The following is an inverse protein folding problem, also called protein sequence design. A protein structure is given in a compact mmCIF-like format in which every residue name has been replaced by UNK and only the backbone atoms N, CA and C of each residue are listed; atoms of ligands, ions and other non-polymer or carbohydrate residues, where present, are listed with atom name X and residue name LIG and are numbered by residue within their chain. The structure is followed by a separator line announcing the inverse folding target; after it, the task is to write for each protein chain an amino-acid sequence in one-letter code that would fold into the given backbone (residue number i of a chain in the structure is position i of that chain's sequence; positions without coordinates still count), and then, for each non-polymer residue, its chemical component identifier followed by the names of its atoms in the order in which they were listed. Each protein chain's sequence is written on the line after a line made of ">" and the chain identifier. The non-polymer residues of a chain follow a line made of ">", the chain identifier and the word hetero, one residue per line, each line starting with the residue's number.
data_IF_258983524484
#
_entry.id   IF_258983524484
#
_cell.length_a   1.000
_cell.length_b   1.000
_cell.length_c   1.000
_cell.angle_alpha   90.00
_cell.angle_beta   90.00
_cell.angle_gamma   90.00
#
_symmetry.space_group_name_H-M   'P 1'
#
loop_
_entity.id
_entity.type
_entity.pdbx_description
1 polymer ?
#
# COMPACT_ATOMS: atom_id res chain seq x y z
N UNK A 1 41.17 43.24 -27.46
CA UNK A 1 39.60 43.73 -27.13
C UNK A 1 38.90 44.88 -27.39
N UNK A 2 37.96 45.14 -27.53
CA UNK A 2 37.34 46.20 -28.59
C UNK A 2 37.02 47.24 -27.29
N UNK A 3 37.49 48.43 -27.88
CA UNK A 3 37.31 49.86 -27.00
C UNK A 3 36.11 49.92 -26.44
N UNK A 4 35.40 49.76 -25.15
CA UNK A 4 34.43 50.71 -24.84
C UNK A 4 34.65 52.28 -24.89
N UNK A 5 33.44 53.03 -25.15
CA UNK A 5 33.60 53.72 -25.38
C UNK A 5 32.48 55.00 -25.21
N UNK A 6 33.01 56.01 -24.67
CA UNK A 6 31.81 56.87 -23.53
C UNK A 6 30.67 57.79 -24.47
N UNK A 7 30.70 57.22 -26.05
CA UNK A 7 29.37 58.02 -26.90
C UNK A 7 29.83 59.55 -27.00
N UNK A 8 30.43 59.84 -26.61
CA UNK A 8 30.92 61.23 -26.42
C UNK A 8 31.91 61.92 -27.70
N UNK A 9 31.01 62.82 -28.75
CA UNK A 9 32.53 62.74 -29.71
C UNK A 9 32.74 64.27 -29.55
N UNK A 10 33.93 64.31 -28.92
CA UNK A 10 34.19 65.96 -28.45
C UNK A 10 34.60 66.48 -29.73
N UNK A 11 34.73 68.15 -29.61
CA UNK A 11 35.56 68.61 -30.93
C UNK A 11 36.88 69.07 -30.74
N UNK A 12 37.74 68.14 -31.56
CA UNK A 12 39.04 67.97 -32.04
C UNK A 12 39.21 68.22 -33.23
N UNK A 13 40.31 67.78 -33.49
CA UNK A 13 40.87 67.98 -34.53
C UNK A 13 40.16 66.70 -35.25
N UNK A 14 40.24 66.92 -37.09
CA UNK A 14 39.68 65.68 -38.06
C UNK A 14 40.05 64.52 -37.73
N UNK A 15 41.61 64.29 -37.72
CA UNK A 15 41.93 62.85 -37.87
C UNK A 15 41.16 62.23 -36.00
N UNK A 16 41.41 63.12 -35.12
CA UNK A 16 41.30 62.28 -33.96
C UNK A 16 39.96 62.19 -33.93
N UNK A 17 38.85 62.81 -34.63
CA UNK A 17 37.34 63.28 -34.31
C UNK A 17 37.33 61.57 -35.09
N UNK A 18 37.34 61.15 -36.17
CA UNK A 18 37.43 60.14 -37.42
C UNK A 18 38.16 59.30 -36.54
N UNK A 19 39.05 59.01 -36.07
CA UNK A 19 39.70 58.19 -34.76
C UNK A 19 38.65 57.68 -33.50
N UNK A 20 37.90 59.07 -32.99
CA UNK A 20 37.19 58.20 -31.77
C UNK A 20 35.41 58.21 -32.63
N UNK A 21 35.42 58.17 -33.15
CA UNK A 21 33.86 57.77 -34.06
C UNK A 21 34.34 56.82 -34.38
N UNK A 22 35.23 56.07 -34.82
CA UNK A 22 35.53 54.88 -35.46
C UNK A 22 35.25 53.44 -34.01
N UNK A 23 36.41 54.29 -33.06
CA UNK A 23 35.76 53.99 -31.38
C UNK A 23 34.43 53.82 -31.13
N UNK A 24 33.48 54.56 -31.15
CA UNK A 24 32.20 54.63 -31.22
C UNK A 24 31.44 53.50 -32.13
N UNK A 25 31.69 53.84 -33.08
CA UNK A 25 31.16 52.46 -33.90
C UNK A 25 31.47 51.18 -34.15
N UNK A 26 32.42 50.85 -33.29
CA UNK A 26 33.19 49.68 -33.13
C UNK A 26 32.82 49.39 -31.36
N UNK A 27 32.39 49.92 -30.52
CA UNK A 27 31.75 49.53 -29.70
C UNK A 27 30.29 49.16 -29.61
N UNK A 28 29.73 49.87 -30.43
CA UNK A 28 28.17 49.63 -30.95
C UNK A 28 28.01 48.27 -32.10
N UNK A 29 29.06 47.92 -32.79
CA UNK A 29 28.72 46.84 -33.33
C UNK A 29 29.34 45.55 -32.58
N UNK A 30 30.32 45.51 -31.02
CA UNK A 30 30.45 44.80 -30.32
C UNK A 30 28.96 44.83 -29.36
N UNK A 31 28.37 45.33 -29.11
CA UNK A 31 27.74 45.85 -28.09
C UNK A 31 27.95 45.93 -26.88
N UNK A 32 29.61 46.40 -26.50
CA UNK A 32 30.12 47.01 -25.67
C UNK A 32 31.03 46.08 -25.28
N UNK A 33 31.76 45.21 -26.26
CA UNK A 33 32.14 44.03 -25.58
C UNK A 33 33.34 43.82 -24.68
N UNK A 34 33.01 43.53 -23.35
CA UNK A 34 34.77 44.42 -22.93
C UNK A 34 34.86 43.26 -21.20
N UNK A 35 35.80 43.27 -21.02
CA UNK A 35 35.67 42.23 -19.60
C UNK A 35 35.44 42.88 -18.02
N UNK A 36 35.33 44.31 -18.41
CA UNK A 36 35.00 45.08 -17.11
C UNK A 36 33.62 45.74 -18.07
N UNK A 37 32.49 46.76 -17.27
CA UNK A 37 31.59 47.24 -17.47
C UNK A 37 32.39 48.50 -17.84
N UNK A 38 31.13 49.06 -18.76
CA UNK A 38 31.30 50.48 -19.56
C UNK A 38 30.96 51.55 -18.13
N UNK A 39 32.49 52.43 -18.63
CA UNK A 39 32.24 53.45 -17.35
C UNK A 39 31.33 54.43 -18.17
N UNK A 40 30.88 55.03 -18.72
CA UNK A 40 29.75 55.43 -19.14
C UNK A 40 28.51 54.60 -19.46
N UNK A 41 27.71 54.84 -18.64
CA UNK A 41 25.82 53.82 -19.30
C UNK A 41 24.91 54.95 -19.16
N UNK A 42 24.12 53.97 -19.57
CA UNK A 42 22.49 54.79 -20.48
C UNK A 42 21.46 53.76 -19.93
N UNK A 43 20.77 53.67 -19.82
CA UNK A 43 19.57 53.12 -19.63
C UNK A 43 19.01 52.30 -20.88
N UNK A 44 18.96 51.06 -20.62
CA UNK A 44 18.64 50.31 -21.83
C UNK A 44 19.72 49.81 -22.51
N UNK A 45 21.17 50.31 -22.40
CA UNK A 45 22.67 50.10 -23.41
C UNK A 45 22.54 48.53 -22.91
N UNK A 46 23.11 47.93 -24.13
CA UNK A 46 23.53 46.49 -23.61
C UNK A 46 25.12 46.46 -23.57
N UNK A 47 25.07 45.09 -22.91
CA UNK A 47 26.82 44.91 -22.76
C UNK A 47 27.28 43.50 -22.39
N UNK A 48 27.87 43.23 -23.68
CA UNK A 48 28.20 41.44 -23.85
C UNK A 48 29.67 41.52 -22.48
N UNK A 49 29.50 41.45 -21.39
CA UNK A 49 30.19 40.94 -20.50
C UNK A 49 31.12 39.74 -20.49
N UNK A 50 32.00 39.51 -21.05
CA UNK A 50 33.23 38.54 -21.67
C UNK A 50 33.90 37.44 -20.53
N UNK A 51 34.04 38.13 -19.42
CA UNK A 51 34.23 37.75 -18.30
C UNK A 51 33.10 36.86 -18.01
N UNK A 52 32.01 36.93 -17.99
CA UNK A 52 30.68 36.28 -16.80
C UNK A 52 30.41 35.17 -18.24
N UNK A 53 30.78 36.08 -19.59
CA UNK A 53 29.80 35.26 -20.57
C UNK A 53 28.78 35.64 -20.86
N UNK A 54 28.14 36.69 -20.16
CA UNK A 54 26.76 37.04 -20.74
C UNK A 54 26.37 38.35 -21.35
N UNK A 55 25.23 38.32 -22.28
CA UNK A 55 24.45 39.95 -22.36
C UNK A 55 23.93 40.11 -21.50
N UNK A 56 23.91 41.36 -20.84
CA UNK A 56 23.42 42.48 -19.93
C UNK A 56 23.19 43.60 -20.62
N UNK A 57 21.99 43.93 -19.71
CA UNK A 57 20.96 45.36 -20.92
C UNK A 57 21.39 46.22 -19.19
N UNK A 58 21.44 47.74 -19.16
CA UNK A 58 21.16 48.18 -17.77
C UNK A 58 19.57 48.71 -17.62
N UNK A 59 18.90 48.72 -16.48
CA UNK A 59 17.76 48.89 -16.37
C UNK A 59 17.60 50.35 -16.70
N UNK A 60 15.99 50.59 -16.45
CA UNK A 60 15.55 51.68 -16.56
C UNK A 60 16.04 52.54 -15.97
N UNK A 61 16.73 52.73 -14.50
CA UNK A 61 16.68 54.08 -13.65
C UNK A 61 18.58 53.74 -13.62
N UNK A 62 19.52 53.21 -14.92
CA UNK A 62 20.82 52.93 -15.14
C UNK A 62 21.20 53.25 -14.14
N UNK A 63 20.89 52.47 -12.82
CA UNK A 63 21.97 51.93 -11.65
C UNK A 63 21.76 50.79 -11.44
N UNK A 64 21.57 49.69 -12.41
CA UNK A 64 21.48 48.26 -12.25
C UNK A 64 21.74 47.43 -13.54
N UNK A 65 22.71 46.47 -13.55
CA UNK A 65 22.77 45.27 -14.88
C UNK A 65 21.70 44.70 -15.01
N UNK A 66 20.72 44.16 -15.66
CA UNK A 66 20.25 42.82 -15.62
C UNK A 66 20.90 41.76 -17.03
N UNK A 67 20.83 40.46 -16.33
CA UNK A 67 21.10 39.50 -17.15
C UNK A 67 20.26 39.06 -18.42
N UNK A 68 20.29 38.94 -19.71
CA UNK A 68 19.30 38.38 -20.03
C UNK A 68 19.50 37.08 -21.11
N UNK A 69 20.71 36.77 -21.27
CA UNK A 69 21.32 35.30 -22.12
C UNK A 69 22.93 35.34 -21.77
N UNK A 70 23.09 33.69 -21.83
CA UNK A 70 24.69 33.31 -22.12
C UNK A 70 24.86 33.90 -23.52
N UNK A 71 26.07 34.75 -23.57
CA UNK A 71 27.01 34.80 -25.00
C UNK A 71 26.98 33.61 -26.01
N UNK A 72 27.12 32.39 -25.09
CA UNK A 72 27.21 31.09 -25.68
C UNK A 72 25.95 29.90 -26.57
N UNK A 73 24.44 30.93 -26.20
CA UNK A 73 23.53 30.47 -26.59
C UNK A 73 22.93 30.27 -25.62
N UNK A 74 23.25 30.03 -24.49
CA UNK A 74 22.67 28.83 -23.16
C UNK A 74 21.64 29.84 -22.92
N UNK A 75 20.45 29.44 -22.74
CA UNK A 75 19.47 30.09 -22.31
C UNK A 75 19.18 29.77 -20.39
N UNK A 76 19.77 30.76 -19.73
CA UNK A 76 19.51 30.32 -18.34
C UNK A 76 18.47 31.37 -17.69
N UNK A 77 17.58 30.69 -16.48
CA UNK A 77 16.54 31.58 -15.97
C UNK A 77 17.26 31.73 -14.17
N UNK A 78 16.60 32.85 -14.09
CA UNK A 78 16.79 32.83 -12.80
C UNK A 78 16.17 31.88 -11.47
N UNK A 79 16.49 31.90 -10.10
CA UNK A 79 15.75 31.35 -9.47
C UNK A 79 13.98 32.26 -9.17
N UNK A 80 13.01 31.53 -8.75
CA UNK A 80 11.84 31.87 -9.09
C UNK A 80 10.99 30.90 -7.59
N UNK A 81 9.83 31.78 -7.37
CA UNK A 81 9.14 31.16 -6.63
C UNK A 81 7.93 30.43 -6.99
N UNK A 82 6.67 29.81 -6.64
CA UNK A 82 5.67 29.23 -6.59
C UNK A 82 4.62 30.82 -7.51
N UNK A 83 4.95 31.83 -7.01
CA UNK A 83 4.15 33.12 -7.18
C UNK A 83 5.19 34.32 -7.87
N UNK A 84 5.84 33.67 -8.34
CA UNK A 84 6.65 34.57 -9.31
C UNK A 84 8.18 33.51 -9.96
N UNK A 85 7.30 32.90 -10.57
CA UNK A 85 7.85 32.16 -11.76
C UNK A 85 9.62 33.29 -13.12
N UNK A 86 10.37 31.86 -12.88
CA UNK A 86 11.35 32.14 -14.14
C UNK A 86 10.94 32.20 -15.57
N UNK A 87 10.16 31.88 -15.87
CA UNK A 87 9.22 31.27 -17.22
C UNK A 87 7.94 31.27 -16.99
N UNK A 88 7.18 32.32 -17.12
CA UNK A 88 5.52 32.41 -17.08
C UNK A 88 5.16 33.04 -18.16
N UNK A 89 3.82 32.87 -18.42
CA UNK A 89 2.55 33.75 -19.23
C UNK A 89 2.92 35.24 -18.80
N UNK A 90 2.67 36.30 -19.19
CA UNK A 90 2.93 37.89 -19.35
C UNK A 90 1.65 38.11 -18.42
N UNK A 91 0.50 37.53 -18.33
CA UNK A 91 -0.65 37.76 -17.76
C UNK A 91 -0.91 37.58 -16.27
N UNK A 92 0.20 36.36 -16.44
CA UNK A 92 0.02 35.11 -15.03
C UNK A 92 1.16 34.10 -14.86
N UNK A 93 2.30 35.37 -14.25
CA UNK A 93 3.39 35.09 -13.40
C UNK A 93 3.34 34.13 -12.22
N UNK A 94 2.40 33.65 -12.02
CA UNK A 94 2.24 32.48 -11.07
C UNK A 94 1.95 31.01 -11.75
N UNK A 95 2.34 31.03 -12.89
CA UNK A 95 1.93 29.97 -13.57
C UNK A 95 3.15 29.89 -14.61
N UNK A 96 4.04 28.52 -14.38
CA UNK A 96 5.49 28.49 -15.23
C UNK A 96 6.13 27.37 -14.49
N UNK A 97 7.79 27.54 -14.80
CA UNK A 97 8.98 27.01 -14.28
C UNK A 97 9.38 27.99 -14.03
N UNK A 98 9.86 27.20 -12.96
CA UNK A 98 11.07 27.89 -11.84
C UNK A 98 11.94 27.10 -10.72
N UNK A 99 12.74 27.90 -10.84
CA UNK A 99 13.65 26.73 -9.96
C UNK A 99 13.52 27.40 -8.04
N UNK A 100 13.02 26.56 -6.92
CA UNK A 100 13.54 26.86 -5.72
C UNK A 100 14.20 27.04 -5.31
N UNK A 101 15.42 26.50 -5.38
CA UNK A 101 16.64 26.63 -5.04
C UNK A 101 17.70 25.76 -5.80
N UNK A 102 19.14 25.16 -5.37
CA UNK A 102 19.55 24.35 -6.02
C UNK A 102 19.17 22.78 -6.50
N UNK A 103 19.42 22.58 -7.37
CA UNK A 103 18.91 20.85 -8.16
C UNK A 103 18.04 20.63 -8.18
N UNK A 104 16.67 21.71 -7.93
CA UNK A 104 15.29 21.83 -8.15
C UNK A 104 14.83 22.19 -9.64
N UNK A 105 13.91 21.72 -9.85
CA UNK A 105 13.19 21.73 -11.55
C UNK A 105 11.67 21.73 -10.84
N UNK A 106 10.96 22.96 -10.59
CA UNK A 106 9.64 23.10 -10.51
C UNK A 106 8.54 23.81 -11.49
N UNK A 107 7.79 23.22 -11.47
CA UNK A 107 6.25 23.70 -12.33
C UNK A 107 4.95 24.32 -11.15
N UNK A 108 5.08 25.69 -11.56
CA UNK A 108 3.61 26.52 -10.84
C UNK A 108 3.05 26.50 -11.64
N UNK A 109 1.36 26.39 -11.08
CA UNK A 109 -0.15 26.80 -11.57
C UNK A 109 -0.81 27.30 -10.65
N UNK A 110 -1.07 28.53 -10.91
CA UNK A 110 -2.04 29.71 -10.11
C UNK A 110 -1.18 29.63 -8.65
N UNK A 111 0.08 29.92 -8.59
CA UNK A 111 0.96 30.28 -7.47
C UNK A 111 1.37 29.30 -6.55
N UNK A 112 0.77 27.91 -6.77
CA UNK A 112 1.26 26.47 -5.93
C UNK A 112 1.90 25.59 -7.21
N UNK A 113 3.13 24.93 -6.49
CA UNK A 113 4.01 24.36 -7.35
C UNK A 113 3.21 22.75 -7.15
N UNK A 114 3.08 22.10 -8.47
CA UNK A 114 2.22 21.64 -9.00
C UNK A 114 3.21 19.85 -9.01
N UNK A 115 4.29 20.39 -9.41
CA UNK A 115 5.73 19.26 -9.64
C UNK A 115 6.79 20.01 -9.24
N UNK A 116 7.67 19.09 -8.11
CA UNK A 116 9.05 19.40 -7.86
C UNK A 116 9.93 18.21 -8.51
N UNK A 117 10.96 18.25 -9.30
CA UNK A 117 11.75 17.73 -9.47
C UNK A 117 13.26 18.11 -9.08
N UNK A 118 13.49 17.04 -7.85
CA UNK A 118 14.92 17.21 -7.20
C UNK A 118 15.81 15.79 -6.78
N UNK A 119 16.67 16.20 -6.51
CA UNK A 119 17.67 15.37 -6.50
C UNK A 119 17.34 13.94 -5.47
N UNK A 120 16.51 14.33 -4.47
CA UNK A 120 15.59 13.33 -3.43
C UNK A 120 14.91 12.62 -4.20
N UNK A 121 13.89 13.24 -5.65
CA UNK A 121 12.67 12.74 -5.79
C UNK A 121 11.76 13.31 -6.88
N UNK A 122 10.57 12.96 -6.92
CA UNK A 122 9.72 13.68 -7.73
C UNK A 122 8.57 13.76 -6.91
N UNK A 123 8.17 15.02 -6.45
CA UNK A 123 7.19 15.34 -5.30
C UNK A 123 5.80 16.00 -6.71
N UNK A 124 5.02 15.58 -6.25
CA UNK A 124 3.50 15.57 -7.06
C UNK A 124 2.64 16.04 -6.24
N UNK A 125 1.93 18.01 -6.36
CA UNK A 125 0.58 18.32 -5.07
C UNK A 125 -0.18 17.87 -5.89
N UNK A 126 -1.15 16.89 -5.60
CA UNK A 126 -2.67 16.69 -6.13
C UNK A 126 -2.56 14.81 -6.58
N UNK A 127 -3.81 14.58 -7.38
CA UNK A 127 -3.47 13.98 -8.20
C UNK A 127 -3.37 13.28 -9.49
N UNK A 128 -2.13 12.19 -9.28
CA UNK A 128 -2.06 11.44 -10.59
C UNK A 128 -2.57 10.61 -11.08
N UNK A 129 -3.43 10.72 -12.35
CA UNK A 129 -4.16 9.95 -13.12
C UNK A 129 -3.56 9.29 -14.32
N UNK A 130 -3.36 7.75 -14.08
CA UNK A 130 -2.10 6.99 -14.69
C UNK A 130 -3.29 5.73 -16.10
N UNK A 131 -2.34 5.50 -17.01
CA UNK A 131 -2.78 4.78 -17.71
C UNK A 131 -2.09 3.34 -17.78
N UNK A 132 -2.04 3.10 -16.81
CA UNK A 132 -1.80 2.33 -16.27
C UNK A 132 -0.10 2.09 -15.27
N UNK A 133 -0.04 2.52 -14.19
CA UNK A 133 1.67 2.20 -13.55
C UNK A 133 2.28 0.95 -13.88
N UNK A 134 2.94 1.04 -13.89
CA UNK A 134 4.42 0.00 -13.96
C UNK A 134 5.52 0.75 -12.99
N UNK A 135 5.36 -0.37 -11.57
CA UNK A 135 6.61 -0.02 -10.69
C UNK A 135 7.87 -1.25 -10.34
N UNK A 136 8.60 -0.77 -10.29
CA UNK A 136 10.06 -1.70 -10.47
C UNK A 136 10.30 -1.97 -9.36
N UNK A 137 10.21 -1.60 -8.14
CA UNK A 137 10.64 -1.77 -6.78
C UNK A 137 9.52 -2.05 -5.86
N UNK A 138 9.18 -1.75 -4.64
CA UNK A 138 8.14 -2.03 -3.81
C UNK A 138 7.09 -0.82 -4.00
N UNK A 139 6.32 -0.94 -3.43
CA UNK A 139 5.08 0.01 -3.06
C UNK A 139 4.32 0.43 -1.88
N UNK A 140 4.97 1.22 -1.39
CA UNK A 140 4.23 1.88 -0.09
C UNK A 140 3.00 2.34 0.09
N UNK A 141 1.63 1.72 0.25
CA UNK A 141 0.61 2.89 0.64
C UNK A 141 0.60 3.20 2.36
N UNK A 142 1.47 4.37 2.53
CA UNK A 142 1.34 5.05 3.74
C UNK A 142 -0.20 5.32 4.41
N UNK A 143 -0.25 4.56 5.67
CA UNK A 143 -1.21 4.80 6.45
C UNK A 143 -0.69 5.46 7.86
N UNK A 144 -1.78 6.29 8.33
CA UNK A 144 -1.43 7.73 9.66
C UNK A 144 -0.86 6.16 10.40
N UNK A 145 -1.27 5.19 10.96
CA UNK A 145 -1.00 4.06 11.56
C UNK A 145 -0.08 3.14 11.43
N UNK A 146 -0.55 2.40 10.12
CA UNK A 146 0.04 1.48 9.50
C UNK A 146 0.10 1.14 7.70
N UNK A 147 1.35 0.87 7.28
CA UNK A 147 1.10 0.75 5.82
C UNK A 147 0.58 -0.32 5.37
N UNK A 148 0.46 -0.25 4.28
CA UNK A 148 0.07 -1.54 3.47
C UNK A 148 1.41 -1.71 1.90
N UNK A 149 2.17 -2.45 2.32
CA UNK A 149 3.11 -2.54 1.15
C UNK A 149 2.85 -3.94 0.17
N UNK A 150 3.52 -3.47 -1.99
CA UNK A 150 3.54 -4.60 -2.51
C UNK A 150 5.04 -4.52 -2.58
N UNK A 151 5.47 -5.83 -1.81
CA UNK A 151 7.11 -6.20 -1.57
C UNK A 151 7.11 -6.90 -2.77
N UNK A 152 8.01 -6.81 -3.40
CA UNK A 152 8.25 -6.90 -5.03
C UNK A 152 9.45 -8.39 -4.60
N UNK A 153 10.30 -8.57 -3.35
CA UNK A 153 10.93 -9.35 -3.20
C UNK A 153 10.32 -10.62 -2.73
N UNK A 154 9.05 -10.20 -1.80
CA UNK A 154 8.62 -11.51 -1.44
C UNK A 154 7.16 -11.99 -1.95
N UNK A 155 6.79 -11.29 -2.93
CA UNK A 155 6.29 -11.93 -4.20
C UNK A 155 4.26 -11.56 -3.16
N UNK A 156 4.52 -10.26 -2.62
CA UNK A 156 3.44 -10.31 -1.30
C UNK A 156 2.93 -8.79 -1.40
N UNK A 157 1.64 -9.08 -1.11
CA UNK A 157 1.12 -7.44 -0.30
C UNK A 157 0.51 -7.74 1.47
N UNK A 158 1.34 -7.31 1.67
CA UNK A 158 1.60 -6.92 2.77
C UNK A 158 0.73 -5.89 3.94
N UNK A 159 -0.18 -6.48 4.37
CA UNK A 159 -0.74 -5.56 5.94
C UNK A 159 -0.27 -5.66 7.12
N UNK A 160 0.88 -4.46 7.52
CA UNK A 160 1.52 -4.32 8.94
C UNK A 160 0.75 -4.84 9.95
N UNK A 161 1.00 -5.00 11.26
CA UNK A 161 0.02 -5.18 11.91
C UNK A 161 -1.07 -3.61 12.40
N UNK A 162 -2.23 -4.35 12.70
CA UNK A 162 -2.94 -2.94 12.48
C UNK A 162 -3.35 -2.43 11.09
N UNK A 163 -2.84 -2.53 9.82
CA UNK A 163 -3.13 -2.74 8.74
C UNK A 163 -4.37 -3.83 8.42
N UNK A 164 -5.27 -3.63 8.06
CA UNK A 164 -6.41 -4.13 7.64
C UNK A 164 -6.86 -4.12 6.03
N UNK A 165 -7.53 -5.37 5.28
CA UNK A 165 -8.05 -4.93 4.55
C UNK A 165 -9.91 -4.75 4.88
N UNK A 166 -10.33 -3.72 4.61
CA UNK A 166 -11.97 -3.07 5.07
C UNK A 166 -12.82 -3.18 3.43
N UNK A 167 -14.14 -4.22 3.74
CA UNK A 167 -15.15 -4.16 2.76
C UNK A 167 -15.92 -3.65 3.51
N UNK A 168 -17.23 -3.23 2.17
CA UNK A 168 -18.25 -2.46 2.95
C UNK A 168 -18.27 -1.31 3.47
N UNK A 169 -19.39 -0.57 4.00
CA UNK A 169 -19.67 1.01 4.77
C UNK A 169 -20.07 0.69 5.66
N UNK A 170 -18.64 1.51 6.86
CA UNK A 170 -18.49 1.48 8.11
C UNK A 170 -18.02 0.55 8.32
N UNK A 171 -17.00 -1.10 7.69
CA UNK A 171 -16.03 -1.80 8.16
C UNK A 171 -16.80 -3.29 8.53
N UNK A 172 -17.72 -3.26 7.18
CA UNK A 172 -18.82 -4.17 7.41
C UNK A 172 -17.95 -5.98 7.49
N UNK A 173 -16.59 -6.11 7.01
CA UNK A 173 -15.84 -7.15 7.13
C UNK A 173 -14.35 -6.33 7.45
N UNK A 174 -13.29 -6.75 8.19
CA UNK A 174 -12.29 -6.45 8.64
C UNK A 174 -11.75 -8.07 8.20
N UNK A 175 -10.15 -7.95 7.28
CA UNK A 175 -9.19 -9.08 7.46
C UNK A 175 -7.67 -8.47 8.10
N UNK A 176 -7.66 -9.28 9.18
CA UNK A 176 -6.48 -7.73 9.94
C UNK A 176 -5.75 -9.26 10.71
N UNK A 177 -4.34 -8.61 11.22
CA UNK A 177 -3.59 -9.11 12.40
C UNK A 177 -3.07 -7.87 13.38
N UNK A 178 -3.95 -8.15 14.73
CA UNK A 178 -3.27 -7.16 15.94
C UNK A 178 -2.32 -7.45 16.00
N UNK A 179 -0.93 -8.06 15.69
CA UNK A 179 -0.30 -8.06 16.42
C UNK A 179 0.20 -9.26 17.64
N UNK A 180 -0.63 -10.53 17.60
CA UNK A 180 -1.03 -11.68 18.22
C UNK A 180 -2.33 -12.69 17.48
N UNK A 181 -3.16 -12.04 16.98
CA UNK A 181 -4.58 -12.70 16.43
C UNK A 181 -4.32 -12.41 14.55
N UNK A 182 -4.56 -13.17 14.39
CA UNK A 182 -5.08 -13.48 12.60
C UNK A 182 -6.40 -12.83 12.94
N UNK A 183 -7.59 -12.38 12.11
CA UNK A 183 -8.79 -12.25 12.46
C UNK A 183 -9.39 -12.12 11.13
N UNK A 184 -10.62 -12.80 11.19
CA UNK A 184 -11.28 -12.31 9.97
C UNK A 184 -12.75 -11.68 10.64
N UNK A 185 -13.25 -10.47 10.79
CA UNK A 185 -14.56 -10.44 11.63
C UNK A 185 -15.35 -9.61 10.75
N UNK A 186 -16.60 -10.09 10.38
CA UNK A 186 -17.97 -9.71 10.46
C UNK A 186 -18.84 -9.30 11.11
N UNK A 187 -18.17 -7.59 10.82
CA UNK A 187 -19.54 -7.14 11.99
C UNK A 187 -20.64 -6.49 11.31
N UNK A 188 -20.85 -6.99 9.88
CA UNK A 188 -22.02 -6.16 9.69
C UNK A 188 -23.65 -7.38 9.82
N UNK A 189 -24.54 -6.91 8.90
CA UNK A 189 -25.90 -7.35 8.86
C UNK A 189 -25.19 -8.99 7.93
N UNK A 190 -25.82 -10.07 8.10
CA UNK A 190 -25.68 -11.43 7.70
C UNK A 190 -25.08 -12.36 7.98
N UNK A 191 -24.46 -13.11 7.16
CA UNK A 191 -23.57 -14.20 7.74
C UNK A 191 -22.34 -14.24 7.07
N UNK A 192 -20.84 -14.62 7.76
CA UNK A 192 -19.85 -15.39 7.48
C UNK A 192 -20.12 -16.51 6.04
N UNK A 193 -19.86 -16.35 4.74
CA UNK A 193 -19.69 -17.78 4.28
C UNK A 193 -18.38 -17.75 3.45
N UNK A 194 -18.13 -19.00 3.03
CA UNK A 194 -17.37 -19.64 2.04
C UNK A 194 -18.41 -20.07 0.95
N UNK A 195 -17.88 -19.62 0.03
CA UNK A 195 -18.52 -20.16 -1.19
C UNK A 195 -17.58 -20.79 -2.46
N UNK A 196 -18.21 -22.16 -2.84
CA UNK A 196 -17.57 -22.81 -4.19
C UNK A 196 -18.72 -22.69 -5.17
N UNK A 197 -18.15 -21.70 -6.31
CA UNK A 197 -18.80 -21.39 -7.44
C UNK A 197 -20.40 -20.48 -7.43
N UNK A 198 -20.44 -19.40 -6.38
CA UNK A 198 -21.69 -19.29 -5.98
C UNK A 198 -22.49 -20.08 -4.86
N UNK A 199 -22.14 -21.15 -4.62
CA UNK A 199 -23.09 -21.93 -3.84
C UNK A 199 -22.15 -21.38 -2.28
N UNK A 200 -23.26 -21.56 -1.29
CA UNK A 200 -22.74 -21.33 0.32
C UNK A 200 -22.34 -22.99 0.43
N UNK A 201 -20.81 -23.03 1.18
CA UNK A 201 -20.41 -24.79 1.44
C UNK A 201 -20.38 -24.40 3.08
N UNK A 202 -19.58 -23.56 3.58
CA UNK A 202 -19.75 -22.94 4.84
C UNK A 202 -20.20 -21.77 5.27
N UNK A 203 -20.81 -21.97 6.44
CA UNK A 203 -21.76 -20.68 7.21
C UNK A 203 -21.14 -20.38 9.06
N UNK A 204 -20.84 -19.41 9.26
CA UNK A 204 -20.90 -18.91 10.44
C UNK A 204 -22.18 -17.51 10.92
N UNK A 205 -23.00 -18.06 11.10
CA UNK A 205 -24.45 -17.75 11.61
C UNK A 205 -24.94 -17.26 13.02
N UNK A 206 -25.75 -17.04 13.62
CA UNK A 206 -26.32 -16.48 15.08
C UNK A 206 -26.56 -18.18 15.53
N UNK A 207 -26.66 -18.89 15.11
CA UNK A 207 -26.72 -20.46 15.63
C UNK A 207 -25.31 -21.57 15.38
N UNK A 208 -24.38 -21.12 14.83
CA UNK A 208 -23.17 -21.76 14.67
C UNK A 208 -22.44 -22.20 13.43
N UNK A 209 -22.39 -23.08 13.32
CA UNK A 209 -21.36 -23.44 11.95
C UNK A 209 -22.22 -24.00 11.33
N UNK A 210 -22.56 -24.17 9.88
CA UNK A 210 -23.51 -25.10 8.84
C UNK A 210 -22.37 -25.44 7.64
N UNK A 211 -22.27 -26.99 7.65
CA UNK A 211 -21.29 -27.24 6.52
C UNK A 211 -22.42 -27.57 5.72
N UNK A 212 -22.38 -27.61 4.37
CA UNK A 212 -23.73 -27.87 3.41
C UNK A 212 -22.60 -28.20 1.85
N UNK A 213 -23.04 -29.27 0.98
CA UNK A 213 -22.85 -29.32 -0.23
C UNK A 213 -24.08 -29.25 -1.20
N UNK A 214 -24.86 -28.65 -2.21
CA UNK A 214 -26.14 -28.56 -2.45
C UNK A 214 -25.86 -29.40 -4.10
N UNK A 215 -24.61 -29.57 -4.11
CA UNK A 215 -23.96 -31.00 -4.93
C UNK A 215 -24.25 -31.94 -4.74
N UNK A 216 -24.40 -32.63 -3.63
CA UNK A 216 -24.69 -33.73 -2.88
C UNK A 216 -24.27 -34.09 -1.53
N UNK A 217 -23.16 -34.57 -0.90
CA UNK A 217 -23.32 -34.82 0.49
C UNK A 217 -21.99 -34.02 1.06
N UNK A 218 -22.69 -33.54 2.30
CA UNK A 218 -22.03 -32.54 2.99
C UNK A 218 -20.83 -33.57 3.91
N UNK A 219 -19.71 -33.21 3.54
CA UNK A 219 -18.82 -34.08 4.58
C UNK A 219 -17.77 -33.49 5.50
N UNK A 220 -17.55 -33.98 6.55
CA UNK A 220 -16.41 -33.24 7.21
C UNK A 220 -15.71 -34.78 7.73
N UNK A 221 -14.12 -34.40 6.65
CA UNK A 221 -13.12 -35.60 7.09
C UNK A 221 -11.83 -34.85 7.91
N UNK A 222 -12.20 -35.17 9.11
CA UNK A 222 -10.62 -35.45 10.51
C UNK A 222 -9.95 -36.43 10.11
N UNK A 223 -8.59 -35.90 9.96
CA UNK A 223 -7.27 -37.23 9.41
C UNK A 223 -6.37 -36.80 10.57
N UNK A 224 -5.79 -37.74 11.38
CA UNK A 224 -4.68 -37.79 11.81
C UNK A 224 -3.36 -38.00 10.94
N UNK A 225 -1.92 -37.67 11.69
CA UNK A 225 -1.36 -37.93 10.27
C UNK A 225 -1.16 -39.34 11.25
N UNK A 226 0.45 -40.24 10.49
CA UNK A 226 0.67 -41.30 10.77
C UNK A 226 1.03 -41.64 12.13
N UNK A 227 0.91 -42.61 12.46
CA UNK A 227 0.41 -42.95 13.84
C UNK A 227 -0.32 -42.21 15.13
N UNK A 228 -1.42 -41.45 14.54
CA UNK A 228 -1.82 -40.54 15.21
C UNK A 228 -3.65 -40.63 15.18
N UNK A 229 -4.28 -40.66 15.93
CA UNK A 229 -5.57 -40.90 16.48
C UNK A 229 -6.22 -39.55 15.20
N UNK A 230 -7.46 -39.56 14.71
CA UNK A 230 -8.31 -38.62 14.18
C UNK A 230 -9.91 -38.65 15.26
N UNK A 231 -9.69 -37.22 16.12
CA UNK A 231 -10.25 -36.50 16.76
C UNK A 231 -11.40 -35.90 16.55
N UNK A 232 -13.03 -36.08 16.98
CA UNK A 232 -13.58 -34.96 17.51
C UNK A 232 -13.82 -34.52 18.74
N UNK A 233 -13.16 -33.19 19.19
CA UNK A 233 -13.32 -32.97 20.56
C UNK A 233 -14.49 -32.00 21.24
N UNK A 234 -15.24 -32.55 22.02
CA UNK A 234 -16.46 -31.93 22.54
C UNK A 234 -15.83 -31.25 23.67
N UNK A 235 -16.52 -30.11 24.25
CA UNK A 235 -16.05 -29.72 25.47
C UNK A 235 -17.27 -28.64 26.00
N UNK A 236 -17.97 -28.88 27.15
CA UNK A 236 -19.01 -28.30 27.49
C UNK A 236 -18.42 -27.34 28.70
N UNK A 237 -19.16 -26.63 29.75
CA UNK A 237 -18.32 -25.55 30.51
C UNK A 237 -17.17 -25.21 30.96
N UNK A 238 -16.47 -24.74 30.03
CA UNK A 238 -15.45 -24.04 30.26
C UNK A 238 -13.88 -25.15 30.67
N UNK A 239 -14.23 -26.95 30.74
CA UNK A 239 -13.42 -27.82 31.13
C UNK A 239 -12.93 -27.62 32.40
N UNK A 240 -13.77 -27.40 33.52
CA UNK A 240 -13.61 -27.24 34.70
C UNK A 240 -13.48 -28.65 35.72
N UNK A 241 -14.42 -28.91 34.93
CA UNK A 241 -14.68 -30.67 35.98
C UNK A 241 -14.83 -31.71 34.96
N UNK A 242 -14.86 -32.68 35.96
CA UNK A 242 -14.46 -34.26 35.20
C UNK A 242 -15.41 -34.84 34.69
N UNK A 243 -15.54 -34.57 32.88
CA UNK A 243 -17.00 -35.39 32.48
C UNK A 243 -17.20 -34.44 31.26
N UNK A 244 -16.89 -32.89 31.27
CA UNK A 244 -17.12 -32.37 30.33
C UNK A 244 -16.44 -32.31 28.98
N UNK A 245 -15.58 -32.95 29.12
CA UNK A 245 -14.58 -33.48 27.80
C UNK A 245 -15.38 -34.77 27.15
N UNK A 246 -16.11 -34.63 26.09
CA UNK A 246 -15.71 -36.24 24.84
C UNK A 246 -15.05 -36.09 24.21
N UNK A 247 -14.75 -37.04 23.54
CA UNK A 247 -13.83 -37.60 22.30
C UNK A 247 -14.04 -38.46 21.67
N UNK A 248 -14.46 -38.27 20.51
CA UNK A 248 -15.15 -39.60 19.27
C UNK A 248 -13.90 -39.44 18.33
N UNK A 249 -13.17 -40.53 18.50
CA UNK A 249 -11.85 -40.60 18.02
C UNK A 249 -11.96 -42.22 17.00
N UNK A 250 -11.61 -42.23 15.82
CA UNK A 250 -10.23 -43.21 15.09
C UNK A 250 -8.80 -43.29 15.76
N UNK A 251 -8.66 -44.53 16.25
CA UNK A 251 -8.05 -45.52 17.04
C UNK A 251 -6.82 -45.36 15.63
N UNK A 252 -5.30 -44.52 16.01
CA UNK A 252 -4.18 -45.12 15.05
C UNK A 252 -3.99 -46.45 15.75
N UNK A 253 -3.81 -47.41 16.81
CA UNK A 253 -3.32 -48.58 16.64
C UNK A 253 -3.93 -49.96 16.71
N UNK A 254 -5.55 -49.39 16.68
CA UNK A 254 -6.32 -50.49 16.19
C UNK A 254 -7.51 -50.17 15.47
N UNK A 255 -7.84 -49.11 14.90
CA UNK A 255 -8.33 -48.47 14.01
C UNK A 255 -9.99 -48.28 14.22
N UNK A 256 -10.16 -48.79 15.64
CA UNK A 256 -11.41 -48.77 16.16
C UNK A 256 -11.67 -47.19 16.64
N UNK A 257 -13.27 -47.40 16.35
CA UNK A 257 -14.44 -46.12 16.49
C UNK A 257 -14.58 -46.23 18.35
N UNK A 258 -13.76 -45.43 19.02
CA UNK A 258 -14.05 -45.29 20.25
C UNK A 258 -14.97 -43.86 20.72
N UNK A 259 -15.66 -43.82 21.82
CA UNK A 259 -16.07 -42.57 22.53
C UNK A 259 -15.63 -42.59 23.62
N UNK A 260 -15.25 -41.20 24.00
CA UNK A 260 -14.36 -41.35 25.24
C UNK A 260 -14.77 -40.63 25.91
N UNK A 261 -14.57 -40.17 27.73
CA UNK A 261 -15.17 -39.14 28.37
C UNK A 261 -14.13 -39.35 29.27
N UNK A 262 -13.93 -37.93 30.07
CA UNK A 262 -13.10 -37.65 30.88
C UNK A 262 -13.60 -38.55 32.59
N UNK A 263 -13.27 -39.36 33.17
CA UNK A 263 -13.97 -39.85 34.48
C UNK A 263 -12.65 -39.41 35.55
N UNK A 264 -13.01 -38.80 36.28
CA UNK A 264 -11.90 -38.73 37.47
C UNK A 264 -10.65 -38.24 37.11
N UNK A 265 -10.62 -37.35 35.95
CA UNK A 265 -9.35 -36.86 35.46
C UNK A 265 -8.13 -37.53 34.78
N UNK A 266 -9.42 -38.72 34.24
CA UNK A 266 -8.92 -39.44 33.21
C UNK A 266 -9.39 -39.98 31.35
N UNK A 267 -8.96 -39.72 30.61
CA UNK A 267 -9.39 -39.96 29.31
C UNK A 267 -10.03 -41.81 29.50
N UNK A 268 -10.91 -42.00 29.78
CA UNK A 268 -11.49 -43.48 29.30
C UNK A 268 -12.63 -43.79 28.14
N UNK A 269 -12.13 -44.73 27.96
CA UNK A 269 -13.14 -45.35 26.55
C UNK A 269 -14.38 -45.93 27.12
N UNK A 270 -15.87 -45.29 26.83
CA UNK A 270 -16.68 -45.71 27.64
C UNK A 270 -17.65 -46.41 26.59
N UNK A 271 -17.57 -46.27 25.35
CA UNK A 271 -17.55 -47.21 24.40
C UNK A 271 -16.87 -47.38 23.22
N UNK A 272 -16.72 -48.66 22.32
CA UNK A 272 -15.99 -49.00 21.70
C UNK A 272 -16.59 -49.68 20.24
N UNK A 273 -15.98 -49.67 18.90
CA UNK A 273 -16.54 -50.93 17.71
C UNK A 273 -15.34 -50.78 16.97
N UNK A 274 -15.14 -52.37 17.57
CA UNK A 274 -13.96 -52.49 16.51
C UNK A 274 -13.73 -52.64 15.22
N UNK A 275 -12.82 -52.73 14.01
CA UNK A 275 -12.46 -53.00 12.76
C UNK A 275 -13.44 -54.33 12.60
N UNK A 276 -13.76 -55.51 13.19
CA UNK A 276 -14.61 -56.06 13.08
C UNK A 276 -15.89 -56.67 13.40
N UNK A 277 -16.80 -55.10 13.65
CA UNK A 277 -17.95 -55.18 14.15
C UNK A 277 -18.08 -54.82 15.54
N UNK A 278 -16.85 -55.14 16.80
CA UNK A 278 -17.39 -55.73 18.06
C UNK A 278 -18.13 -54.85 18.92
N UNK A 279 -18.97 -54.49 19.49
CA UNK A 279 -19.57 -53.43 20.36
C UNK A 279 -18.37 -53.61 21.83
N UNK A 280 -18.34 -52.91 22.46
CA UNK A 280 -17.67 -53.26 23.94
C UNK A 280 -18.20 -51.63 24.65
N UNK A 281 -18.77 -51.64 25.81
CA UNK A 281 -18.96 -50.66 26.90
C UNK A 281 -18.45 -51.20 28.19
N UNK A 282 -18.07 -49.77 28.71
CA UNK A 282 -17.36 -50.32 29.97
C UNK A 282 -18.80 -50.06 31.24
N UNK A 283 -19.74 -49.26 31.14
CA UNK A 283 -21.13 -49.17 31.66
C UNK A 283 -22.19 -50.23 31.49
N UNK A 284 -23.29 -50.38 31.93
CA UNK A 284 -24.76 -51.18 32.01
C UNK A 284 -24.86 -50.54 30.83
N UNK A 285 -25.91 -51.52 29.70
CA UNK A 285 -26.90 -51.60 28.86
C UNK A 285 -28.15 -50.93 29.95
N UNK A 286 -28.35 -50.24 29.94
CA UNK A 286 -29.79 -49.47 30.59
C UNK A 286 -30.98 -49.59 29.16
N UNK A 287 -32.35 -50.56 29.65
CA UNK A 287 -33.02 -50.42 28.92
C UNK A 287 -34.22 -49.84 29.41
N UNK A 288 -35.05 -48.83 28.95
CA UNK A 288 -35.95 -48.51 29.32
C UNK A 288 -37.28 -49.63 29.20
N UNK A 289 -38.26 -49.73 30.28
CA UNK A 289 -39.56 -51.13 30.14
C UNK A 289 -40.03 -51.13 28.68
N UNK A 290 -40.43 -52.30 28.20
CA UNK A 290 -41.09 -52.66 26.68
C UNK A 290 -40.06 -52.19 25.92
N UNK A 291 -38.89 -52.32 26.42
CA UNK A 291 -37.74 -52.45 25.41
C UNK A 291 -37.32 -54.03 25.34
N UNK A 292 -36.54 -54.22 23.67
CA UNK A 292 -36.20 -55.42 24.09
C UNK A 292 -34.43 -55.47 23.34
N UNK A 293 -33.75 -56.12 23.23
CA UNK A 293 -32.79 -56.68 22.99
C UNK A 293 -32.59 -57.41 22.18
N UNK A 294 -32.53 -57.56 20.46
CA UNK A 294 -33.05 -57.98 19.52
C UNK A 294 -31.58 -58.55 18.96
N UNK A 295 -31.54 -60.24 18.99
CA UNK A 295 -30.65 -60.76 18.42
C UNK A 295 -31.24 -61.94 16.97
N UNK A 296 -30.21 -61.85 16.10
CA UNK A 296 -30.77 -62.85 14.51
C UNK A 296 -31.46 -62.12 13.61
N UNK A 297 -31.60 -62.47 13.07
CA UNK A 297 -32.38 -62.14 11.19
C UNK A 297 -33.75 -62.03 11.77
N UNK A 298 -34.71 -61.30 12.09
CA UNK A 298 -36.18 -61.14 12.08
C UNK A 298 -36.15 -61.65 13.93
N UNK A 299 -35.34 -61.20 14.57
CA UNK A 299 -35.32 -61.17 16.05
C UNK A 299 -35.39 -62.34 16.60
N UNK A 300 -34.60 -63.32 16.16
CA UNK A 300 -34.65 -64.77 16.52
C UNK A 300 -34.87 -65.45 18.09
N UNK A 301 -33.73 -64.13 18.60
CA UNK A 301 -33.58 -63.92 20.53
C UNK A 301 -34.31 -62.69 20.99
N UNK A 302 -35.17 -62.52 21.99
CA UNK A 302 -35.52 -61.23 22.34
C UNK A 302 -35.16 -61.58 23.69
N UNK A 303 -34.77 -60.36 24.17
CA UNK A 303 -34.28 -60.47 25.77
C UNK A 303 -35.10 -59.31 26.38
N UNK A 304 -36.13 -58.95 27.49
CA UNK A 304 -36.75 -58.17 27.73
C UNK A 304 -37.22 -57.24 29.27
N UNK A 305 -37.77 -56.72 29.63
CA UNK A 305 -38.12 -56.49 31.02
C UNK A 305 -39.71 -55.34 30.93
N UNK A 306 -40.55 -55.72 31.50
CA UNK A 306 -41.69 -55.02 31.47
C UNK A 306 -42.05 -54.66 32.80
N UNK A 307 -41.31 -53.61 33.76
CA UNK A 307 -41.72 -52.69 35.01
C UNK A 307 -42.10 -53.73 35.62
N UNK A 308 -43.03 -55.30 35.42
CA UNK A 308 -43.38 -55.90 36.67
C UNK A 308 -42.75 -57.35 37.13
N UNK A 309 -41.52 -57.44 37.18
CA UNK A 309 -40.31 -58.47 37.44
C UNK A 309 -39.57 -57.64 38.71
#
# INVERSE_FOLDING_TARGET
>A
MSPVHDYNLANQSGASFRSDLNNALQAILTNNSSASAPSSTASYMFWADTTTGTLKIRNSSNNGWIELLQLDGTLTLEDGTASAVALGFRDELNTGIFSSGANNFDVSIAGTTRLNISATGLNITGTVTDDGATHDGDVTFTGAAANVVFDKSDNALEFADNAKAVFGTGSDLTISHDGSNSIINDAGTGELQLQRAGNTILTLDANGVSITDPDGVAQVSIKGFEANNAKLLLIADEGDDNGDSWVLESQATSNNLNFRNDISGSSVVVWNVSTAGDVTQTGHLDLPDSKQIRLGSSDDLTIEHNGSN
#
